data_IF_571280061315
#
_entry.id   IF_571280061315
#
_cell.length_a   1.000
_cell.length_b   1.000
_cell.length_c   1.000
_cell.angle_alpha   90.00
_cell.angle_beta   90.00
_cell.angle_gamma   90.00
#
_symmetry.space_group_name_H-M   'P 1'
#
loop_
_entity.id
_entity.type
_entity.pdbx_description
1 polymer ?
#
# COMPACT_ATOMS: atom_id res chain seq x y z
N UNK A 1 30.55 10.12 30.90
CA UNK A 1 29.78 10.64 29.71
C UNK A 1 29.82 10.73 28.31
N UNK A 2 28.96 9.15 28.46
CA UNK A 2 29.40 8.93 26.45
C UNK A 2 28.65 7.80 26.21
N UNK A 3 27.38 8.36 26.30
CA UNK A 3 26.32 7.19 26.31
C UNK A 3 25.36 7.57 24.95
N UNK A 4 25.65 8.90 24.63
CA UNK A 4 24.47 9.06 23.73
C UNK A 4 24.53 8.84 21.89
N UNK A 5 25.96 8.16 21.82
CA UNK A 5 25.96 8.09 20.47
C UNK A 5 25.35 6.61 20.07
N UNK A 6 24.94 5.76 20.88
CA UNK A 6 24.89 4.47 20.62
C UNK A 6 22.98 4.41 20.96
N UNK A 7 22.74 5.34 21.43
CA UNK A 7 20.78 5.38 21.74
C UNK A 7 20.64 6.12 20.34
N UNK A 8 20.99 7.22 19.56
CA UNK A 8 20.85 7.45 18.30
C UNK A 8 20.77 6.61 17.25
N UNK A 9 22.25 5.56 17.30
CA UNK A 9 22.08 4.22 16.13
C UNK A 9 21.36 3.74 16.31
N UNK A 10 20.18 3.23 17.64
CA UNK A 10 19.07 2.30 17.67
C UNK A 10 17.72 2.97 17.00
N UNK A 11 17.77 4.53 17.51
CA UNK A 11 16.80 5.15 16.52
C UNK A 11 16.36 4.84 15.18
N UNK A 12 17.67 5.30 14.83
CA UNK A 12 18.03 5.04 13.74
C UNK A 12 18.03 3.73 12.57
N UNK A 13 18.27 2.78 13.53
CA UNK A 13 17.64 1.21 12.95
C UNK A 13 16.92 0.91 12.38
N UNK A 14 16.10 1.29 13.99
CA UNK A 14 14.46 0.63 14.14
C UNK A 14 13.48 1.43 13.36
N UNK A 15 13.62 2.56 13.08
CA UNK A 15 12.76 3.54 12.50
C UNK A 15 12.09 3.54 11.08
N UNK A 16 13.47 2.88 9.65
CA UNK A 16 13.01 2.45 8.46
C UNK A 16 11.92 1.31 8.65
N UNK A 17 11.63 0.04 9.27
CA UNK A 17 11.21 -0.83 9.43
C UNK A 17 9.79 -0.39 9.87
N UNK A 18 9.11 0.42 10.79
CA UNK A 18 7.80 1.06 10.47
C UNK A 18 7.16 1.42 9.12
N UNK A 19 8.26 1.42 7.65
CA UNK A 19 7.45 2.10 6.83
C UNK A 19 8.08 1.19 5.80
N UNK A 20 8.18 -0.35 6.11
CA UNK A 20 8.61 -1.19 4.89
C UNK A 20 6.91 -1.90 4.59
N UNK A 21 6.15 -0.88 3.53
CA UNK A 21 5.10 -1.42 3.07
C UNK A 21 5.16 -2.10 1.78
N UNK A 22 4.66 -3.56 1.68
CA UNK A 22 4.41 -4.09 0.66
C UNK A 22 4.06 -3.35 -0.73
N UNK A 23 4.52 -3.25 -2.05
CA UNK A 23 3.54 -2.94 -3.29
C UNK A 23 3.54 -4.32 -4.68
N UNK A 24 2.43 -4.18 -4.49
CA UNK A 24 1.65 -5.70 -5.77
C UNK A 24 1.69 -4.67 -6.62
N UNK A 25 2.07 -4.73 -8.04
CA UNK A 25 1.49 -4.65 -9.34
C UNK A 25 0.57 -5.58 -10.07
N UNK A 26 -0.69 -5.38 -10.48
CA UNK A 26 -1.10 -6.00 -11.31
C UNK A 26 -1.12 -5.25 -12.58
N UNK A 27 -0.70 -5.97 -13.98
CA UNK A 27 -1.10 -5.41 -15.58
C UNK A 27 -2.02 -5.82 -15.67
N UNK A 28 -2.68 -5.32 -16.64
CA UNK A 28 -3.86 -5.46 -17.54
C UNK A 28 -5.23 -5.91 -16.48
N UNK A 29 -5.31 -5.14 -15.62
CA UNK A 29 -6.37 -5.64 -14.67
C UNK A 29 -7.84 -5.21 -15.16
N UNK A 30 -8.36 -5.83 -16.14
CA UNK A 30 -9.59 -5.32 -17.13
C UNK A 30 -10.81 -6.58 -16.74
N UNK A 31 -11.84 -6.27 -16.87
CA UNK A 31 -12.86 -7.02 -16.33
C UNK A 31 -13.98 -6.52 -17.43
N UNK A 32 -14.65 -7.87 -17.79
CA UNK A 32 -15.77 -7.26 -18.90
C UNK A 32 -17.39 -6.98 -18.41
N UNK A 33 -17.21 -7.21 -16.95
CA UNK A 33 -18.16 -6.89 -15.83
C UNK A 33 -18.05 -5.53 -15.47
N UNK A 34 -16.75 -5.07 -15.38
CA UNK A 34 -16.87 -3.66 -14.97
C UNK A 34 -15.90 -2.77 -15.72
N UNK A 35 -16.63 -2.03 -16.51
CA UNK A 35 -15.75 -0.91 -17.61
C UNK A 35 -15.35 0.19 -16.84
N UNK A 36 -14.07 0.55 -17.50
CA UNK A 36 -13.93 1.66 -17.21
C UNK A 36 -12.73 2.12 -15.10
N UNK A 37 -13.18 0.34 -15.06
CA UNK A 37 -12.27 -0.22 -13.55
C UNK A 37 -11.40 -1.21 -13.60
N UNK A 38 -10.27 -1.14 -12.85
CA UNK A 38 -9.48 -2.46 -12.45
C UNK A 38 -10.08 -3.09 -11.76
N UNK A 39 -10.04 -4.41 -11.69
CA UNK A 39 -10.17 -5.94 -10.91
C UNK A 39 -9.28 -6.19 -10.31
N UNK A 40 -9.31 -6.65 -8.92
CA UNK A 40 -8.69 -7.62 -8.47
C UNK A 40 -9.10 -8.71 -8.27
N UNK A 41 -9.07 -9.75 -8.91
CA UNK A 41 -9.77 -11.02 -9.01
C UNK A 41 -9.59 -11.89 -7.67
N UNK A 42 -8.48 -11.45 -7.22
CA UNK A 42 -8.27 -12.38 -5.76
C UNK A 42 -8.58 -11.34 -4.26
N UNK A 43 -8.94 -10.07 -4.58
CA UNK A 43 -9.62 -9.48 -3.69
C UNK A 43 -11.14 -8.88 -3.53
N UNK A 44 -11.34 -9.37 -5.17
CA UNK A 44 -12.78 -8.97 -5.57
C UNK A 44 -12.99 -7.42 -5.33
N UNK A 45 -12.23 -6.96 -5.45
CA UNK A 45 -11.69 -4.79 -5.44
C UNK A 45 -12.40 -4.33 -6.66
N UNK A 46 -12.90 -3.63 -6.87
CA UNK A 46 -12.86 -2.78 -8.15
C UNK A 46 -12.45 -1.25 -7.86
N UNK A 47 -11.41 -0.78 -8.66
CA UNK A 47 -11.15 0.40 -8.53
C UNK A 47 -11.56 1.21 -9.64
N UNK A 48 -11.68 2.38 -9.73
CA UNK A 48 -12.12 3.36 -10.97
C UNK A 48 -11.03 3.92 -11.09
N UNK A 49 -10.68 3.97 -12.56
CA UNK A 49 -9.38 4.27 -13.44
C UNK A 49 -9.42 5.70 -12.64
N UNK A 50 -8.25 6.33 -12.68
CA UNK A 50 -7.76 7.52 -12.29
C UNK A 50 -8.20 7.62 -10.47
N UNK A 51 -8.33 7.11 -9.87
CA UNK A 51 -9.50 7.25 -8.50
C UNK A 51 -8.31 5.76 -7.65
N UNK A 52 -8.08 6.50 -6.41
CA UNK A 52 -7.39 5.88 -5.09
C UNK A 52 -8.68 5.26 -4.48
N UNK A 53 -8.47 3.67 -4.26
CA UNK A 53 -9.42 3.23 -3.04
C UNK A 53 -8.47 3.48 -2.01
N UNK A 54 -8.79 3.88 -0.75
CA UNK A 54 -8.44 3.20 0.54
C UNK A 54 -9.53 1.95 1.17
N UNK A 55 -8.46 1.07 1.56
CA UNK A 55 -9.33 -0.10 2.60
C UNK A 55 -8.58 -0.72 3.67
N UNK A 56 -8.89 -0.14 4.98
CA UNK A 56 -7.97 0.03 6.23
C UNK A 56 -6.08 0.33 5.90
N UNK A 57 -5.55 -0.36 5.89
CA UNK A 57 -3.76 -0.05 5.90
C UNK A 57 -3.64 -0.16 4.39
N UNK A 58 -4.58 -0.56 3.78
CA UNK A 58 -4.55 -1.01 1.90
C UNK A 58 -4.91 0.32 1.04
N UNK A 59 -3.41 1.12 0.46
CA UNK A 59 -3.82 1.30 -0.76
C UNK A 59 -4.18 1.20 -2.42
N UNK A 60 -5.20 1.06 -2.98
CA UNK A 60 -5.30 0.21 -4.04
C UNK A 60 -5.76 1.79 -5.14
N UNK A 61 -4.82 1.64 -6.16
CA UNK A 61 -5.37 2.28 -7.37
C UNK A 61 -4.77 1.57 -8.71
N UNK A 62 -5.44 2.43 -9.38
CA UNK A 62 -5.96 1.89 -11.11
C UNK A 62 -5.26 3.33 -12.12
N UNK A 63 -4.46 2.64 -12.79
CA UNK A 63 -3.92 3.59 -13.97
C UNK A 63 -4.64 3.85 -14.79
N UNK A 64 -4.96 4.76 -16.15
CA UNK A 64 -5.42 5.16 -16.88
C UNK A 64 -5.20 3.62 -18.33
N UNK A 65 -3.98 3.03 -17.73
CA UNK A 65 -3.20 1.46 -18.59
C UNK A 65 -4.04 0.69 -18.28
N UNK A 66 -4.89 0.61 -17.20
CA UNK A 66 -5.30 -0.53 -16.00
C UNK A 66 -4.48 -1.28 -15.72
N UNK A 67 -3.46 -0.82 -15.14
CA UNK A 67 -2.61 -1.29 -13.61
C UNK A 67 -3.06 -1.10 -12.48
N UNK A 68 -3.57 -1.85 -12.09
CA UNK A 68 -3.45 -1.66 -10.84
C UNK A 68 -2.42 -2.07 -9.27
N UNK A 69 -2.52 -0.89 -8.86
CA UNK A 69 -1.29 -1.17 -7.86
C UNK A 69 -1.78 -1.46 -6.51
N UNK A 70 -1.83 -1.92 -5.74
CA UNK A 70 -1.61 -2.45 -4.11
C UNK A 70 -0.70 -1.97 -3.80
N UNK A 71 -0.87 -0.81 -2.40
CA UNK A 71 0.10 -0.72 -1.77
C UNK A 71 -0.70 -0.96 -0.01
N UNK A 72 0.12 -2.24 0.37
CA UNK A 72 0.00 -1.83 1.95
C UNK A 72 1.12 -1.07 2.97
N UNK A 73 0.75 -0.43 3.60
CA UNK A 73 1.54 0.02 4.89
C UNK A 73 2.35 -1.36 6.31
N UNK A 74 3.25 -1.89 5.91
CA UNK A 74 3.80 -2.62 6.89
C UNK A 74 4.41 -1.79 8.25
N UNK A 75 3.50 -1.82 9.33
CA UNK A 75 3.58 -1.79 10.60
C UNK A 75 2.71 -2.40 11.28
N UNK A 76 3.07 -2.82 12.36
CA UNK A 76 1.89 -3.35 13.26
C UNK A 76 1.31 -2.46 14.30
N UNK A 77 1.97 -1.19 14.00
CA UNK A 77 1.19 0.23 14.60
C UNK A 77 0.62 1.64 14.10
N UNK A 78 0.31 1.13 12.91
CA UNK A 78 -0.90 1.77 12.28
C UNK A 78 -1.86 1.58 12.49
N UNK A 79 -2.79 2.56 13.73
CA UNK A 79 -3.95 2.64 13.85
C UNK A 79 -4.51 2.68 12.43
N UNK A 80 -5.38 1.94 11.81
CA UNK A 80 -5.66 2.24 11.07
C UNK A 80 -7.50 2.67 11.62
N UNK A 81 -7.16 4.12 11.49
CA UNK A 81 -8.56 4.70 12.72
C UNK A 81 -9.95 4.12 12.29
N UNK A 82 -10.76 3.65 13.10
CA UNK A 82 -12.16 3.44 12.84
C UNK A 82 -12.87 4.57 12.46
#
# INVERSE_FOLDING_TARGET
MKLAPLVVIAVFCVLPNATSGYKYYMTDARHASYPNKCYAPVSQITVTRGFELYEGCRKWTCDSHYTMTKQGYGGSLVVCGS
#
